data_IF_924298230625
#
_entry.id   IF_924298230625
#
_cell.length_a   1.000
_cell.length_b   1.000
_cell.length_c   1.000
_cell.angle_alpha   90.00
_cell.angle_beta   90.00
_cell.angle_gamma   90.00
#
_symmetry.space_group_name_H-M   'P 1'
#
loop_
_entity.id
_entity.type
_entity.pdbx_description
1 polymer ?
#
# COMPACT_ATOMS: atom_id res chain seq x y z
N UNK A 1 -19.98 -2.60 -8.56
CA UNK A 1 -20.56 -3.49 -7.33
C UNK A 1 -19.54 -4.36 -7.12
N UNK A 2 -19.94 -4.47 -5.58
CA UNK A 2 -18.83 -5.72 -4.70
C UNK A 2 -19.47 -6.90 -4.33
N UNK A 3 -19.18 -8.47 -4.68
CA UNK A 3 -20.03 -9.20 -3.84
C UNK A 3 -19.71 -9.24 -2.32
N UNK A 4 -20.41 -9.67 -1.59
CA UNK A 4 -20.24 -9.41 -0.21
C UNK A 4 -21.40 -10.68 0.30
N UNK A 5 -21.32 -11.82 0.77
CA UNK A 5 -22.04 -12.57 1.24
C UNK A 5 -23.05 -12.94 0.39
N UNK A 6 -22.65 -13.37 -0.94
CA UNK A 6 -23.91 -13.89 -1.90
C UNK A 6 -24.21 -12.69 -2.64
N UNK A 7 -24.52 -11.46 -2.13
CA UNK A 7 -25.54 -10.30 -2.01
C UNK A 7 -24.04 -9.21 -2.82
N UNK A 8 -25.01 -8.55 -4.14
CA UNK A 8 -24.44 -7.63 -4.82
C UNK A 8 -24.31 -6.24 -4.18
N UNK A 9 -23.45 -5.56 -3.59
CA UNK A 9 -23.43 -4.59 -3.21
C UNK A 9 -23.04 -3.40 -4.16
N UNK A 10 -23.58 -2.26 -4.27
CA UNK A 10 -22.87 -1.02 -4.77
C UNK A 10 -21.69 -0.51 -4.04
N UNK A 11 -20.83 -0.26 -5.16
CA UNK A 11 -19.71 0.26 -4.28
C UNK A 11 -19.86 1.42 -3.08
N UNK A 12 -20.65 2.79 -3.32
CA UNK A 12 -21.26 3.49 -2.62
C UNK A 12 -21.57 3.01 -0.92
N UNK A 13 -22.15 1.75 -1.33
CA UNK A 13 -22.70 1.27 0.23
C UNK A 13 -21.96 0.89 1.23
N UNK A 14 -20.42 0.26 0.00
CA UNK A 14 -19.09 -0.69 1.14
C UNK A 14 -18.42 0.94 1.27
N UNK A 15 -18.42 1.88 0.52
CA UNK A 15 -17.37 2.54 1.20
C UNK A 15 -17.94 4.25 2.25
N UNK A 16 -18.86 3.92 2.50
CA UNK A 16 -19.84 4.73 3.39
C UNK A 16 -19.47 4.45 4.89
N UNK A 17 -19.44 3.12 5.26
CA UNK A 17 -18.92 2.72 6.80
C UNK A 17 -17.25 3.19 7.23
N UNK A 18 -16.43 2.68 5.82
CA UNK A 18 -15.11 3.33 6.10
C UNK A 18 -15.25 4.90 6.34
N UNK A 19 -15.90 5.54 5.57
CA UNK A 19 -15.36 7.02 5.90
C UNK A 19 -15.97 7.30 7.11
N UNK A 20 -16.79 6.87 7.33
CA UNK A 20 -17.73 7.45 8.75
C UNK A 20 -16.55 7.41 10.21
N UNK A 21 -16.06 6.00 9.54
CA UNK A 21 -15.26 5.21 10.56
C UNK A 21 -13.73 5.97 10.75
N UNK A 22 -13.28 6.23 9.55
CA UNK A 22 -11.86 7.21 9.84
C UNK A 22 -12.63 9.16 9.83
N UNK A 23 -13.57 9.00 10.04
CA UNK A 23 -13.93 10.80 10.48
C UNK A 23 -14.04 10.13 11.87
N UNK A 24 -14.59 9.13 12.59
CA UNK A 24 -14.70 9.07 14.17
C UNK A 24 -13.26 8.50 14.78
N UNK A 25 -12.72 8.18 14.07
CA UNK A 25 -10.94 8.33 14.45
C UNK A 25 -10.15 9.81 14.42
N UNK A 26 -10.91 10.76 13.32
CA UNK A 26 -10.29 11.70 13.34
C UNK A 26 -9.05 12.06 12.26
N UNK A 27 -8.60 11.17 11.43
CA UNK A 27 -7.62 10.52 10.21
C UNK A 27 -7.46 11.29 9.18
N UNK A 28 -6.60 12.17 9.24
CA UNK A 28 -6.96 13.11 8.06
C UNK A 28 -6.37 11.99 6.69
N UNK A 29 -7.70 12.06 5.63
CA UNK A 29 -7.33 11.10 4.57
C UNK A 29 -6.75 11.97 3.44
N UNK A 30 -5.18 11.57 2.91
CA UNK A 30 -4.69 11.74 2.10
C UNK A 30 -5.56 11.84 0.67
N UNK A 31 -5.40 12.81 -0.43
CA UNK A 31 -5.68 12.74 -1.35
C UNK A 31 -4.56 11.85 -2.20
N UNK A 32 -5.32 10.95 -3.40
CA UNK A 32 -4.72 9.88 -3.82
C UNK A 32 -4.86 9.77 -5.22
N UNK A 33 -4.24 10.19 -6.26
CA UNK A 33 -5.08 10.08 -7.52
C UNK A 33 -4.88 8.59 -7.98
N UNK A 34 -5.80 7.87 -9.31
CA UNK A 34 -6.41 6.35 -9.69
C UNK A 34 -5.18 6.23 -10.16
N UNK A 35 -4.82 5.12 -10.60
CA UNK A 35 -3.97 4.10 -10.83
C UNK A 35 -2.07 4.78 -10.51
N UNK A 36 -1.87 5.15 -9.29
CA UNK A 36 -0.31 5.81 -9.00
C UNK A 36 0.10 5.18 -7.73
N UNK A 37 0.61 3.67 -8.38
CA UNK A 37 1.64 3.11 -7.11
C UNK A 37 3.07 3.23 -7.06
N UNK A 38 3.27 4.85 -8.61
CA UNK A 38 4.26 4.82 -8.22
C UNK A 38 4.96 5.95 -6.73
N UNK A 39 3.48 6.63 -6.34
CA UNK A 39 3.73 7.63 -5.78
C UNK A 39 2.98 7.34 -4.34
N UNK A 40 2.15 5.53 -4.02
CA UNK A 40 1.93 4.49 -2.63
C UNK A 40 3.01 4.38 -2.35
N UNK A 41 3.52 4.43 -0.57
CA UNK A 41 4.78 4.26 -0.31
C UNK A 41 4.83 2.85 -0.44
N UNK A 42 3.90 2.09 -0.01
CA UNK A 42 3.46 0.36 0.15
C UNK A 42 3.94 0.03 -1.20
N UNK A 43 3.45 0.55 -2.51
CA UNK A 43 3.87 0.07 -3.50
C UNK A 43 5.21 -0.15 -3.55
N UNK A 44 5.74 1.14 -4.31
CA UNK A 44 6.88 1.61 -4.88
C UNK A 44 8.19 1.01 -4.26
N UNK A 45 8.15 0.84 -2.85
CA UNK A 45 8.90 0.44 -1.62
C UNK A 45 8.63 -0.61 -0.93
N UNK A 46 7.63 -0.78 0.10
CA UNK A 46 7.48 -1.92 0.62
C UNK A 46 7.46 -2.72 -0.04
N UNK A 47 6.37 -3.08 -1.18
CA UNK A 47 5.82 -4.44 -1.72
C UNK A 47 7.13 -4.73 -2.46
N UNK A 48 7.73 -3.58 -3.04
CA UNK A 48 9.26 -3.91 -4.16
C UNK A 48 9.93 -4.45 -3.31
N UNK A 49 10.21 -3.98 -2.07
CA UNK A 49 11.28 -4.64 -1.54
C UNK A 49 10.86 -6.12 -0.99
N UNK A 50 9.91 -6.23 -1.05
CA UNK A 50 8.81 -8.02 -0.50
C UNK A 50 9.19 -8.66 -1.38
N UNK A 51 8.76 -8.03 -2.76
CA UNK A 51 8.68 -8.96 -4.19
C UNK A 51 9.71 -9.73 -4.03
N UNK A 52 11.01 -8.72 -3.99
CA UNK A 52 12.33 -9.38 -4.26
C UNK A 52 12.75 -10.36 -3.24
N UNK A 53 12.41 -10.30 -2.29
CA UNK A 53 12.60 -10.93 -1.35
C UNK A 53 12.03 -12.97 -1.21
N UNK A 54 10.68 -12.22 -1.28
CA UNK A 54 10.07 -13.32 -2.01
C UNK A 54 9.67 -14.65 -2.93
N UNK A 55 10.39 -13.78 -4.06
CA UNK A 55 11.25 -14.46 -5.43
C UNK A 55 11.66 -15.83 -5.23
N UNK A 56 12.85 -16.23 -4.05
CA UNK A 56 13.49 -17.06 -3.85
C UNK A 56 12.64 -18.40 -2.68
N UNK A 57 11.29 -18.02 -2.10
CA UNK A 57 10.47 -18.73 -1.02
C UNK A 57 8.92 -19.57 -1.87
N UNK A 58 9.32 -20.70 -0.68
CA UNK A 58 8.26 -21.61 -1.33
C UNK A 58 7.73 -22.00 -0.07
N UNK A 59 6.30 -21.64 0.20
CA UNK A 59 5.41 -21.64 1.63
C UNK A 59 4.96 -23.34 1.18
N UNK A 60 4.85 -23.88 2.40
CA UNK A 60 4.00 -25.41 2.33
C UNK A 60 2.92 -25.02 3.20
N UNK A 61 2.49 -24.03 3.65
CA UNK A 61 1.18 -23.78 4.69
C UNK A 61 1.33 -21.85 5.16
N UNK A 62 0.21 -21.75 5.14
CA UNK A 62 -0.15 -20.27 5.74
C UNK A 62 0.50 -20.01 7.33
N UNK A 63 0.84 -20.95 8.10
CA UNK A 63 2.00 -20.03 9.17
C UNK A 63 3.28 -20.43 8.59
N UNK A 64 3.38 -20.91 7.90
CA UNK A 64 4.89 -20.72 7.45
C UNK A 64 5.40 -19.15 6.75
N UNK A 65 4.56 -18.81 6.04
CA UNK A 65 4.09 -17.64 5.43
C UNK A 65 4.03 -16.64 6.32
N UNK A 66 3.09 -16.90 7.01
CA UNK A 66 3.20 -15.52 8.53
C UNK A 66 4.31 -15.31 9.34
N UNK A 67 5.31 -16.62 9.59
CA UNK A 67 6.46 -16.41 10.45
C UNK A 67 7.23 -15.95 9.66
N UNK A 68 7.38 -16.04 8.03
CA UNK A 68 8.63 -15.99 7.31
C UNK A 68 8.44 -14.53 7.19
N UNK A 69 6.94 -13.54 6.79
CA UNK A 69 6.44 -12.42 6.78
C UNK A 69 6.89 -11.41 8.16
N UNK A 70 6.44 -12.00 9.35
CA UNK A 70 6.67 -11.68 10.57
C UNK A 70 8.92 -11.37 10.76
N UNK A 71 9.04 -12.32 10.69
CA UNK A 71 10.40 -12.30 10.57
C UNK A 71 11.29 -11.12 9.26
N UNK A 72 10.71 -11.34 8.32
CA UNK A 72 10.99 -10.23 7.09
C UNK A 72 10.73 -8.61 7.28
N UNK A 73 9.38 -8.71 8.24
CA UNK A 73 9.26 -7.40 8.77
C UNK A 73 10.27 -6.49 9.86
N UNK A 74 10.88 -7.56 10.50
CA UNK A 74 10.73 -7.41 11.93
C UNK A 74 12.75 -7.30 11.43
N UNK A 75 13.04 -7.94 10.36
CA UNK A 75 14.50 -7.84 10.05
C UNK A 75 14.72 -6.01 9.12
N UNK A 76 13.57 -5.29 8.98
CA UNK A 76 14.15 -4.09 8.38
C UNK A 76 14.19 -3.33 9.32
N UNK A 77 15.02 -2.30 9.54
CA UNK A 77 15.86 -1.12 10.09
C UNK A 77 14.70 0.38 9.85
N UNK A 78 14.48 0.59 11.01
CA UNK A 78 13.43 2.04 11.13
C UNK A 78 13.85 2.93 9.77
N UNK A 79 15.57 3.20 9.30
CA UNK A 79 15.93 3.77 8.51
C UNK A 79 14.87 2.97 7.19
N UNK A 80 14.97 1.80 6.73
CA UNK A 80 14.15 1.11 5.76
C UNK A 80 12.86 2.40 5.81
N UNK A 81 11.75 2.37 6.96
CA UNK A 81 10.32 2.59 6.57
C UNK A 81 10.53 3.94 6.55
N UNK A 82 11.48 4.71 7.28
CA UNK A 82 11.54 6.20 7.37
C UNK A 82 12.12 6.66 5.59
N UNK A 83 13.10 6.03 4.43
CA UNK A 83 13.49 6.15 3.22
C UNK A 83 12.33 5.95 2.38
N UNK A 84 11.18 4.65 2.63
CA UNK A 84 9.99 4.85 2.52
C UNK A 84 9.06 5.79 2.26
N UNK A 85 9.14 6.71 3.17
CA UNK A 85 7.75 7.72 3.35
C UNK A 85 8.60 8.96 2.83
N UNK A 86 10.08 9.14 3.23
CA UNK A 86 11.04 10.57 3.27
C UNK A 86 11.47 10.64 1.42
N UNK A 87 10.84 9.35 0.40
CA UNK A 87 10.82 9.60 -0.77
C UNK A 87 9.69 10.39 -1.77
N UNK A 88 8.44 10.50 -0.63
CA UNK A 88 7.09 11.23 -1.14
C UNK A 88 7.68 12.91 -1.79
N UNK A 89 8.22 13.03 -1.02
CA UNK A 89 8.45 14.28 -1.63
C UNK A 89 8.99 14.60 -3.27
N UNK A 90 9.91 14.08 -3.58
CA UNK A 90 10.78 13.87 -4.62
C UNK A 90 9.65 12.80 -5.82
N UNK A 91 8.80 12.34 -5.61
CA UNK A 91 8.32 11.32 -6.41
C UNK A 91 7.19 12.50 -6.68
N UNK A 92 6.63 13.11 -5.98
CA UNK A 92 5.62 14.32 -6.17
C UNK A 92 6.27 15.44 -7.19
N UNK A 93 7.06 15.55 -6.51
CA UNK A 93 8.31 17.01 -7.82
C UNK A 93 7.94 15.93 -8.98
N UNK A 94 8.73 14.64 -9.61
CA UNK A 94 8.48 14.05 -10.76
C UNK A 94 6.96 13.79 -11.80
N UNK A 95 6.05 13.83 -10.19
CA UNK A 95 4.76 13.54 -10.92
C UNK A 95 4.25 15.44 -11.91
N UNK A 96 4.90 16.15 -11.06
CA UNK A 96 4.42 17.59 -11.77
C UNK A 96 5.24 18.06 -12.78
N UNK A 97 6.44 17.63 -13.08
CA UNK A 97 7.77 17.59 -13.99
C UNK A 97 7.21 16.93 -15.42
N UNK A 98 6.51 15.75 -14.76
CA UNK A 98 6.11 14.80 -16.01
C UNK A 98 4.47 14.93 -16.64
N UNK A 99 3.74 16.27 -16.14
CA UNK A 99 2.42 16.45 -16.41
C UNK A 99 1.20 15.63 -15.66
N UNK A 100 1.90 14.80 -14.77
CA UNK A 100 1.02 13.61 -14.10
C UNK A 100 1.34 12.32 -15.17
N UNK A 101 2.31 11.98 -16.22
CA UNK A 101 2.73 10.66 -16.51
C UNK A 101 3.94 10.25 -15.51
N UNK A 102 3.49 8.95 -15.64
CA UNK A 102 4.38 8.05 -15.10
C UNK A 102 6.10 8.46 -15.23
N UNK A 103 6.82 8.17 -14.33
CA UNK A 103 8.12 8.67 -14.11
C UNK A 103 8.88 7.19 -13.79
N UNK A 104 10.47 7.37 -13.85
CA UNK A 104 11.39 6.05 -13.77
C UNK A 104 12.82 6.96 -12.87
#
# INVERSE_FOLDING_TARGET
MIQKQGHWVPYELCCKPVKTYLGTLKWEVLPHPLYSPDIAPSDYHLFRSLAHSLCEQKFTSYEDCTKWFDSWISSKDEQFFRRGIHSLPERWSKVVESDGKYFH
#
